data_IF_876472346698
#
_entry.id   IF_876472346698
#
_cell.length_a   1.000
_cell.length_b   1.000
_cell.length_c   1.000
_cell.angle_alpha   90.00
_cell.angle_beta   90.00
_cell.angle_gamma   90.00
#
_symmetry.space_group_name_H-M   'P 1'
#
loop_
_entity.id
_entity.type
_entity.pdbx_description
1 polymer ?
#
# COMPACT_ATOMS: atom_id res chain seq x y z
N UNK A 1 -17.62 -32.56 3.84
CA UNK A 1 -17.49 -31.53 3.94
C UNK A 1 -16.32 -30.84 4.84
N UNK A 2 -15.11 -31.25 3.46
CA UNK A 2 -13.69 -30.79 4.44
C UNK A 2 -13.29 -29.16 3.99
N UNK A 3 -12.44 -28.26 4.78
CA UNK A 3 -12.06 -27.14 4.12
C UNK A 3 -11.07 -27.57 3.71
N UNK A 4 -10.69 -27.41 2.52
CA UNK A 4 -9.43 -27.97 1.74
C UNK A 4 -8.26 -26.58 1.89
N UNK A 5 -7.80 -26.27 2.85
CA UNK A 5 -6.37 -26.07 2.74
C UNK A 5 -5.21 -27.07 3.50
N UNK A 6 -4.41 -26.81 1.91
CA UNK A 6 -3.03 -27.76 1.70
C UNK A 6 -2.49 -27.16 1.27
N UNK A 7 -1.69 -25.61 1.13
CA UNK A 7 -0.93 -25.75 0.55
C UNK A 7 0.35 -24.67 1.30
N UNK A 8 -0.02 -24.45 2.47
CA UNK A 8 1.39 -23.53 3.06
C UNK A 8 1.99 -24.68 4.09
N UNK A 9 3.25 -25.22 3.74
CA UNK A 9 4.32 -25.71 4.31
C UNK A 9 4.20 -27.13 5.27
N UNK A 10 4.94 -27.90 4.03
CA UNK A 10 5.34 -29.49 4.78
C UNK A 10 6.70 -29.72 6.29
N UNK A 11 7.02 -28.33 6.45
CA UNK A 11 8.29 -28.48 7.69
C UNK A 11 8.01 -27.44 9.14
N UNK A 12 6.55 -27.30 8.90
CA UNK A 12 6.02 -26.24 10.48
C UNK A 12 5.27 -26.56 11.36
N UNK A 13 5.36 -27.98 11.35
CA UNK A 13 4.44 -28.74 12.61
C UNK A 13 4.83 -29.09 13.99
N UNK A 14 5.85 -28.48 14.27
CA UNK A 14 6.58 -28.45 15.75
C UNK A 14 6.68 -27.49 16.56
N UNK A 15 6.00 -26.23 15.98
CA UNK A 15 6.10 -24.60 16.72
C UNK A 15 4.61 -24.53 16.94
N UNK A 16 3.00 -25.17 16.73
CA UNK A 16 1.96 -24.80 16.94
C UNK A 16 1.52 -23.87 18.11
N UNK A 17 2.15 -24.87 19.13
CA UNK A 17 1.44 -24.11 20.27
C UNK A 17 2.01 -23.44 20.93
N UNK A 18 2.86 -22.49 19.82
CA UNK A 18 3.29 -20.33 20.00
C UNK A 18 2.60 -20.01 19.01
N UNK A 19 1.88 -20.49 17.95
CA UNK A 19 0.68 -20.05 17.05
C UNK A 19 -0.31 -19.45 17.36
N UNK A 20 -1.17 -20.52 17.93
CA UNK A 20 -2.12 -20.53 18.56
C UNK A 20 -2.06 -19.33 19.69
N UNK A 21 -1.25 -19.53 20.90
CA UNK A 21 -1.14 -18.21 21.05
C UNK A 21 -1.38 -16.97 20.55
N UNK A 22 0.00 -16.72 19.37
CA UNK A 22 -0.06 -15.71 18.89
C UNK A 22 -1.37 -15.11 17.91
N UNK A 23 -2.23 -16.10 17.88
CA UNK A 23 -3.59 -16.26 17.17
C UNK A 23 -4.84 -15.64 18.28
N UNK A 24 -4.33 -16.52 18.93
CA UNK A 24 -5.48 -15.83 20.18
C UNK A 24 -4.89 -14.27 20.74
N UNK A 25 -3.87 -13.87 20.98
CA UNK A 25 -3.30 -12.85 21.10
C UNK A 25 -4.08 -12.00 20.16
N UNK A 26 -3.75 -11.99 18.44
CA UNK A 26 -4.18 -11.48 17.76
C UNK A 26 -5.74 -10.48 18.39
N UNK A 27 -6.72 -11.29 18.58
CA UNK A 27 -8.09 -10.97 18.87
C UNK A 27 -8.16 -10.12 20.04
N UNK A 28 -6.98 -9.88 21.03
CA UNK A 28 -7.31 -9.32 22.51
C UNK A 28 -6.42 -8.02 22.27
N UNK A 29 -5.80 -7.64 20.74
CA UNK A 29 -4.93 -6.30 21.04
C UNK A 29 -5.22 -5.99 19.81
N UNK A 30 -6.51 -5.58 19.00
CA UNK A 30 -6.32 -4.55 17.82
C UNK A 30 -5.47 -3.63 17.05
N UNK A 31 -5.26 -3.04 18.18
CA UNK A 31 -4.57 -1.93 17.93
C UNK A 31 -2.94 -2.00 17.89
N UNK A 32 -2.37 -2.82 18.72
CA UNK A 32 -1.01 -3.42 18.94
C UNK A 32 -0.94 -4.24 17.31
N UNK A 33 -1.15 -5.18 17.17
CA UNK A 33 -0.88 -5.90 15.58
C UNK A 33 -1.38 -4.52 14.55
N UNK A 34 -2.06 -3.71 14.60
CA UNK A 34 -2.10 -2.38 13.47
C UNK A 34 -0.95 -1.57 13.73
N UNK A 35 -0.56 -1.78 15.08
CA UNK A 35 1.11 -0.73 15.24
C UNK A 35 2.43 -1.38 14.76
N UNK A 36 2.44 -2.84 15.20
CA UNK A 36 3.08 -3.48 14.41
C UNK A 36 3.45 -3.77 12.75
N UNK A 37 1.88 -3.94 12.22
CA UNK A 37 1.65 -3.60 10.41
C UNK A 37 2.01 -2.23 10.51
N UNK A 38 2.00 -0.97 10.70
CA UNK A 38 2.81 -0.29 10.26
C UNK A 38 4.08 0.04 10.90
N UNK A 39 4.61 -0.87 11.57
CA UNK A 39 6.21 -0.57 11.57
C UNK A 39 7.24 -1.89 10.56
N UNK A 40 6.54 -3.02 10.15
CA UNK A 40 6.56 -4.00 9.40
C UNK A 40 6.61 -3.39 7.95
N UNK A 41 5.67 -2.20 7.50
CA UNK A 41 5.89 -1.77 6.40
C UNK A 41 6.86 -0.39 6.21
N UNK A 42 7.33 0.13 7.07
CA UNK A 42 7.96 1.57 7.47
C UNK A 42 9.30 0.35 7.37
N UNK A 43 10.02 -0.57 8.00
CA UNK A 43 10.96 -1.25 7.75
C UNK A 43 11.16 -1.71 6.54
N UNK A 44 10.19 -2.28 6.23
CA UNK A 44 10.24 -3.32 4.50
C UNK A 44 10.89 -1.71 2.95
N UNK A 45 9.77 -1.12 3.54
CA UNK A 45 9.87 0.32 2.62
C UNK A 45 11.55 1.11 2.97
N UNK A 46 12.49 0.92 4.33
CA UNK A 46 13.64 1.69 4.75
C UNK A 46 14.48 0.87 4.07
N UNK A 47 14.33 -0.77 4.19
CA UNK A 47 15.71 -1.80 3.52
C UNK A 47 15.27 -2.11 1.92
N UNK A 48 14.39 -1.53 1.04
CA UNK A 48 14.25 -1.00 -0.03
C UNK A 48 14.99 0.16 -0.48
N UNK A 49 14.58 1.99 0.52
CA UNK A 49 16.04 2.44 -0.45
C UNK A 49 17.19 2.21 0.17
N UNK A 50 17.79 1.23 1.10
CA UNK A 50 18.92 1.46 1.04
C UNK A 50 19.54 0.46 -0.28
N UNK A 51 18.71 -0.38 -0.10
CA UNK A 51 18.81 -0.95 -1.66
C UNK A 51 19.03 -0.17 -2.67
N UNK A 52 18.32 0.52 -2.74
CA UNK A 52 18.16 1.75 -4.34
C UNK A 52 18.97 2.88 -3.81
N UNK A 53 19.35 2.87 -2.87
CA UNK A 53 21.22 3.82 -2.73
C UNK A 53 20.51 5.17 -2.44
N UNK A 54 19.41 5.46 -2.08
CA UNK A 54 18.52 6.55 -1.51
C UNK A 54 19.14 7.22 -0.50
N UNK A 55 20.02 8.34 -0.78
CA UNK A 55 20.57 9.53 0.04
C UNK A 55 19.83 10.63 0.62
N UNK A 56 20.64 11.12 1.76
CA UNK A 56 20.20 11.74 2.80
C UNK A 56 18.85 11.97 3.03
N UNK A 57 18.44 12.88 3.74
CA UNK A 57 16.39 12.68 4.26
C UNK A 57 15.48 12.17 3.85
N UNK A 58 15.66 12.20 2.09
CA UNK A 58 14.79 10.89 1.75
C UNK A 58 14.96 9.07 2.10
N UNK A 59 15.73 9.54 2.43
CA UNK A 59 15.45 7.76 3.38
C UNK A 59 15.12 7.72 4.30
N UNK A 60 14.88 8.78 5.55
CA UNK A 60 13.90 8.42 6.45
C UNK A 60 11.93 8.76 5.70
N UNK A 61 12.36 9.36 4.87
CA UNK A 61 10.95 10.43 4.30
C UNK A 61 9.99 9.46 3.45
N UNK A 62 10.78 8.88 2.58
CA UNK A 62 9.99 7.78 1.96
C UNK A 62 9.69 6.59 2.37
N UNK A 63 10.25 6.49 3.67
CA UNK A 63 8.95 4.59 4.19
C UNK A 63 8.27 5.51 4.99
N UNK A 64 8.17 6.33 5.16
CA UNK A 64 7.20 7.11 6.40
C UNK A 64 5.96 7.12 5.35
N UNK A 65 5.97 7.39 4.06
CA UNK A 65 4.98 7.37 3.25
C UNK A 65 4.16 6.40 3.18
N UNK A 66 5.32 4.93 3.45
CA UNK A 66 4.42 3.24 3.13
C UNK A 66 3.77 3.23 4.39
N UNK A 67 4.48 3.78 5.94
CA UNK A 67 3.64 3.82 6.60
C UNK A 67 2.09 4.40 7.23
N UNK A 68 2.58 5.58 6.71
CA UNK A 68 1.47 6.97 6.48
C UNK A 68 0.60 5.96 5.98
N UNK A 69 0.40 5.41 4.45
CA UNK A 69 -0.56 5.03 3.56
C UNK A 69 -1.20 3.48 4.20
N UNK A 70 -0.53 2.98 4.62
CA UNK A 70 -0.83 1.67 5.57
C UNK A 70 -1.49 2.11 6.82
N UNK A 71 -1.09 3.11 7.72
CA UNK A 71 -2.28 3.14 8.88
C UNK A 71 -3.16 3.62 7.94
N UNK A 72 -3.60 4.55 7.18
CA UNK A 72 -4.72 5.49 6.60
C UNK A 72 -5.59 3.84 6.07
N UNK A 73 -4.90 2.68 5.19
CA UNK A 73 -6.08 1.62 5.11
C UNK A 73 -6.55 0.97 6.30
N UNK A 74 -5.83 1.24 7.76
CA UNK A 74 -5.82 0.45 8.67
C UNK A 74 -6.68 1.32 9.69
N UNK A 75 -7.10 2.44 8.90
CA UNK A 75 -8.30 3.62 9.91
C UNK A 75 -10.15 3.33 9.16
N UNK A 76 -9.26 2.90 7.74
CA UNK A 76 -10.62 2.86 7.16
C UNK A 76 -10.97 1.41 7.09
N UNK A 77 -10.38 0.69 7.46
CA UNK A 77 -11.33 -0.95 8.36
C UNK A 77 -12.61 -0.68 8.24
N UNK A 78 -13.59 -0.01 8.73
CA UNK A 78 -14.66 0.34 9.52
C UNK A 78 -15.54 0.00 8.42
N UNK A 79 -15.02 0.46 6.89
CA UNK A 79 -15.54 0.78 5.79
C UNK A 79 -16.72 -0.22 5.23
N UNK A 80 -15.91 -1.87 5.76
CA UNK A 80 -16.16 -2.83 5.22
C UNK A 80 -16.07 -3.36 3.82
N UNK A 81 -15.99 -2.23 3.23
CA UNK A 81 -15.02 -2.53 1.25
C UNK A 81 -13.73 -2.17 1.54
N UNK A 82 -13.08 -3.35 1.32
CA UNK A 82 -11.60 -3.91 1.12
C UNK A 82 -11.14 -2.51 0.24
N UNK A 83 -12.03 -2.62 -1.78
CA UNK A 83 -11.71 -1.92 -2.15
C UNK A 83 -11.69 -0.04 -2.30
N UNK A 84 -12.38 0.25 -1.40
CA UNK A 84 -12.83 1.69 -1.04
C UNK A 84 -11.23 1.61 -0.03
N UNK A 85 -10.94 0.86 0.92
CA UNK A 85 -9.91 1.04 1.72
C UNK A 85 -8.32 1.11 1.37
N UNK A 86 -8.46 0.70 0.18
CA UNK A 86 -7.27 0.57 -0.72
C UNK A 86 -7.16 1.82 -1.69
N UNK A 87 -8.57 2.03 -2.13
CA UNK A 87 -8.40 3.81 -2.69
C UNK A 87 -8.30 4.87 -1.83
N UNK A 88 -8.79 4.54 -0.55
CA UNK A 88 -8.18 5.98 0.37
C UNK A 88 -6.84 6.26 0.88
N UNK A 89 -6.65 4.93 0.87
CA UNK A 89 -5.02 4.51 1.55
C UNK A 89 -3.78 5.00 -0.14
N UNK A 90 -4.71 5.06 -0.90
CA UNK A 90 -3.71 5.28 -2.20
C UNK A 90 -3.99 6.64 -2.41
N UNK A 91 -4.95 7.38 -1.76
CA UNK A 91 -5.24 8.89 -2.11
C UNK A 91 -4.36 9.27 -0.80
N UNK A 92 -4.03 8.80 0.15
CA UNK A 92 -3.58 9.45 1.37
C UNK A 92 -2.17 9.22 0.90
N UNK A 93 -1.62 7.95 0.59
CA UNK A 93 0.19 8.16 -0.17
C UNK A 93 0.47 9.00 -0.76
N UNK A 94 -0.39 9.29 -1.76
CA UNK A 94 0.03 9.55 -2.84
C UNK A 94 -0.26 11.05 -2.60
N UNK A 95 -1.17 11.84 -1.74
CA UNK A 95 -0.96 13.08 -1.29
C UNK A 95 0.04 13.28 -0.65
N UNK A 96 0.68 12.65 0.20
CA UNK A 96 1.84 12.41 0.97
C UNK A 96 3.05 12.80 0.30
N UNK A 97 3.59 11.75 -0.85
CA UNK A 97 4.53 11.73 -1.94
C UNK A 97 4.66 12.91 -2.86
N UNK A 98 3.38 13.35 -3.31
CA UNK A 98 3.23 14.92 -3.89
C UNK A 98 3.52 16.09 -3.26
N UNK A 99 3.30 15.93 -1.51
CA UNK A 99 3.42 17.21 -0.83
C UNK A 99 5.07 17.14 -0.59
N UNK A 100 5.55 16.13 0.17
CA UNK A 100 6.76 15.65 0.20
C UNK A 100 7.88 16.27 -0.90
N UNK A 101 7.84 15.71 -1.89
CA UNK A 101 8.33 15.85 -2.82
C UNK A 101 8.77 17.45 -3.35
N UNK A 102 7.78 17.99 -3.24
CA UNK A 102 7.88 19.47 -3.30
C UNK A 102 8.62 20.27 -1.95
N UNK A 103 8.46 19.51 -0.84
CA UNK A 103 9.02 20.48 0.31
C UNK A 103 10.69 20.12 0.06
N UNK A 104 10.88 19.05 -0.24
CA UNK A 104 12.17 18.25 -0.55
C UNK A 104 13.19 18.49 -2.00
N UNK A 105 12.39 19.16 -2.64
CA UNK A 105 12.77 19.46 -4.41
C UNK A 105 12.88 18.39 -4.88
N UNK A 106 12.28 16.97 -4.63
CA UNK A 106 12.83 15.86 -5.11
C UNK A 106 12.06 15.45 -6.51
N UNK A 107 11.71 14.53 -6.95
CA UNK A 107 10.74 13.87 -7.68
C UNK A 107 9.49 12.95 -7.28
N UNK A 108 8.34 13.22 -6.98
CA UNK A 108 7.36 12.56 -6.66
C UNK A 108 7.20 11.05 -6.74
N UNK A 109 7.43 10.65 -7.97
CA UNK A 109 7.84 9.45 -7.96
C UNK A 109 8.39 8.70 -7.37
N UNK A 110 9.60 8.63 -6.89
CA UNK A 110 10.61 8.26 -5.61
C UNK A 110 9.49 8.07 -4.87
N UNK A 111 9.11 8.93 -3.96
CA UNK A 111 8.23 8.81 -2.55
C UNK A 111 7.10 7.86 -3.02
N UNK A 112 6.10 8.41 -4.35
CA UNK A 112 5.50 7.37 -4.34
C UNK A 112 5.46 5.49 -4.95
N UNK A 113 6.52 5.20 -5.36
CA UNK A 113 6.95 4.51 -5.37
C UNK A 113 7.47 3.24 -4.39
N UNK A 114 8.11 3.97 -3.46
CA UNK A 114 8.64 3.21 -2.37
C UNK A 114 6.92 3.33 -1.38
N UNK A 115 6.16 4.69 -1.28
CA UNK A 115 4.92 4.25 -0.34
C UNK A 115 3.91 3.54 -0.90
N UNK A 116 4.31 3.03 -2.23
CA UNK A 116 3.01 2.18 -2.76
C UNK A 116 3.77 0.87 -2.31
N UNK A 117 4.59 0.66 -2.46
CA UNK A 117 5.04 -0.81 -2.11
C UNK A 117 4.06 -1.73 -1.43
N UNK A 118 4.22 -1.71 -0.24
CA UNK A 118 3.22 -2.37 0.57
C UNK A 118 1.68 -2.67 0.27
N UNK A 119 1.05 -1.23 -0.19
CA UNK A 119 -0.14 -1.60 -0.51
C UNK A 119 -0.68 -2.61 -1.86
N UNK A 120 0.23 -2.91 -2.59
CA UNK A 120 0.18 -3.71 -4.12
C UNK A 120 -0.33 -5.13 -3.55
N UNK A 121 -1.01 -5.76 -3.58
CA UNK A 121 -1.97 -7.21 -3.53
C UNK A 121 -1.08 -7.73 -4.06
N UNK A 122 0.22 -8.20 -3.91
CA UNK A 122 1.20 -9.45 -4.61
C UNK A 122 0.68 -10.98 -3.86
N UNK A 123 0.42 -11.42 -2.96
CA UNK A 123 -0.72 -12.25 -2.77
C UNK A 123 -1.43 -12.49 -3.67
N UNK A 124 -2.69 -11.71 -4.14
CA UNK A 124 -3.91 -11.85 -4.94
C UNK A 124 -3.11 -12.56 -6.29
N UNK A 125 -2.13 -11.67 -7.23
CA UNK A 125 -1.39 -12.05 -7.95
C UNK A 125 -0.88 -13.65 -8.14
N UNK A 126 -0.13 -14.05 -7.30
CA UNK A 126 0.37 -14.99 -6.50
C UNK A 126 -0.78 -16.15 -6.83
N UNK A 127 -1.75 -15.89 -5.96
CA UNK A 127 -3.09 -17.06 -6.07
C UNK A 127 -3.61 -17.13 -7.45
N UNK A 128 -4.15 -16.12 -7.80
CA UNK A 128 -4.94 -15.73 -9.27
C UNK A 128 -3.78 -17.11 -10.12
N UNK A 129 -2.77 -16.58 -10.17
CA UNK A 129 -1.46 -17.62 -11.25
C UNK A 129 -2.09 -18.69 -10.91
N UNK A 130 -1.65 -19.22 -9.09
CA UNK A 130 -2.13 -20.64 -9.15
C UNK A 130 -3.26 -21.04 -9.56
N UNK A 131 -4.25 -20.71 -9.20
CA UNK A 131 -5.45 -21.34 -9.63
C UNK A 131 -5.68 -21.21 -11.14
N UNK A 132 -4.95 -20.50 -11.53
CA UNK A 132 -4.93 -20.72 -13.35
C UNK A 132 -4.28 -22.10 -13.71
N UNK A 133 -2.91 -22.18 -12.95
CA UNK A 133 -2.09 -23.55 -13.49
C UNK A 133 -2.81 -24.63 -12.51
N UNK A 134 -3.59 -24.49 -11.71
CA UNK A 134 -4.38 -25.91 -10.83
C UNK A 134 -5.89 -25.92 -12.22
N UNK A 135 -5.77 -25.35 -12.59
CA UNK A 135 -7.18 -25.50 -13.55
C UNK A 135 -9.02 -25.08 -13.22
N UNK A 136 -8.20 -24.41 -11.89
CA UNK A 136 -9.31 -24.27 -10.64
C UNK A 136 -10.29 -22.57 -11.56
N UNK A 137 -11.02 -22.56 -12.46
CA UNK A 137 -11.61 -21.50 -13.53
C UNK A 137 -12.43 -20.51 -12.43
N UNK A 138 -13.11 -21.07 -11.28
CA UNK A 138 -13.61 -20.33 -10.99
C UNK A 138 -13.42 -19.35 -10.17
N UNK A 139 -12.71 -19.82 -8.79
CA UNK A 139 -11.26 -19.18 -8.37
C UNK A 139 -10.47 -17.71 -9.04
N UNK A 140 -9.86 -18.67 -9.89
CA UNK A 140 -9.07 -17.99 -10.99
C UNK A 140 -9.65 -16.59 -11.35
N UNK A 141 -11.06 -16.59 -11.80
CA UNK A 141 -12.00 -15.40 -12.18
C UNK A 141 -11.94 -14.31 -11.20
N UNK A 142 -12.40 -15.42 -10.38
CA UNK A 142 -12.92 -15.03 -8.36
C UNK A 142 -11.68 -13.78 -8.20
N UNK A 143 -10.63 -14.23 -8.10
CA UNK A 143 -9.56 -13.97 -7.06
C UNK A 143 -8.83 -12.96 -8.69
N UNK A 144 -8.87 -13.18 -10.02
CA UNK A 144 -8.22 -12.10 -10.67
C UNK A 144 -9.08 -10.88 -10.98
N UNK A 145 -10.49 -10.83 -10.44
CA UNK A 145 -11.15 -9.96 -10.99
C UNK A 145 -11.07 -9.05 -9.68
N UNK A 146 -11.24 -9.75 -8.43
CA UNK A 146 -10.36 -8.80 -6.85
C UNK A 146 -9.71 -8.09 -7.15
N UNK A 147 -8.29 -8.37 -7.69
CA UNK A 147 -6.49 -8.11 -7.69
C UNK A 147 -6.92 -7.17 -8.81
N UNK A 148 -7.64 -7.56 -9.52
CA UNK A 148 -7.62 -6.27 -10.88
C UNK A 148 -8.68 -4.88 -10.02
N UNK A 149 -9.41 -5.36 -9.47
CA UNK A 149 -10.18 -4.22 -8.88
C UNK A 149 -9.59 -3.50 -8.15
N UNK A 150 -8.52 -4.02 -6.81
CA UNK A 150 -7.38 -3.47 -6.05
C UNK A 150 -6.79 -2.53 -6.73
N UNK A 151 -5.78 -3.32 -8.07
CA UNK A 151 -4.97 -2.76 -8.60
C UNK A 151 -5.25 -1.24 -9.33
N UNK A 152 -6.99 -1.70 -9.78
CA UNK A 152 -7.73 -0.50 -10.19
C UNK A 152 -8.01 0.61 -9.52
N UNK A 153 -7.94 0.52 -8.33
CA UNK A 153 -8.30 1.41 -7.06
C UNK A 153 -6.86 2.12 -6.77
N UNK A 154 -6.01 1.35 -6.73
CA UNK A 154 -4.94 2.23 -6.50
C UNK A 154 -4.54 3.20 -7.10
N UNK A 155 -4.33 2.71 -8.73
CA UNK A 155 -4.26 3.35 -9.74
C UNK A 155 -5.16 4.44 -9.58
N UNK A 156 -6.55 4.65 -9.94
CA UNK A 156 -7.43 5.56 -10.01
C UNK A 156 -6.68 6.68 -8.58
N UNK A 157 -6.77 6.19 -7.60
CA UNK A 157 -6.02 7.20 -6.06
C UNK A 157 -5.13 7.97 -6.83
N UNK A 158 -3.64 6.91 -7.34
CA UNK A 158 -2.95 7.87 -8.08
C UNK A 158 -3.26 8.96 -8.85
N UNK A 159 -3.96 8.74 -9.78
CA UNK A 159 -4.26 9.20 -11.37
C UNK A 159 -4.99 11.04 -10.67
N UNK A 160 -5.97 10.69 -9.74
CA UNK A 160 -7.08 11.91 -8.83
C UNK A 160 -5.80 12.87 -8.58
N UNK A 161 -5.26 12.24 -7.37
CA UNK A 161 -3.86 12.93 -6.94
C UNK A 161 -3.18 13.68 -7.55
N UNK A 162 -2.98 13.21 -8.47
CA UNK A 162 -1.42 13.59 -9.70
C UNK A 162 -2.00 14.68 -9.96
N UNK A 163 -3.37 14.71 -10.76
CA UNK A 163 -4.22 15.55 -11.54
C UNK A 163 -4.44 16.32 -11.12
N UNK A 164 -5.36 16.48 -9.57
CA UNK A 164 -5.40 17.47 -8.71
C UNK A 164 -4.08 18.10 -8.49
N UNK A 165 -3.25 17.94 -8.34
CA UNK A 165 -2.21 18.40 -7.82
C UNK A 165 -1.16 18.70 -8.64
N UNK A 166 -1.75 18.62 -9.80
CA UNK A 166 -0.98 19.09 -11.30
C UNK A 166 -1.97 20.39 -11.75
N UNK A 167 -3.08 20.65 -11.81
CA UNK A 167 -4.12 21.82 -11.69
C UNK A 167 -3.82 22.26 -11.03
N UNK A 168 -4.09 22.44 -9.45
CA UNK A 168 -3.31 23.18 -8.66
C UNK A 168 -1.91 24.22 -9.10
N UNK A 169 -1.25 23.09 -9.26
CA UNK A 169 -0.05 23.97 -9.77
C UNK A 169 -0.41 25.32 -11.39
N UNK A 170 -0.85 24.80 -11.90
CA UNK A 170 -0.98 25.65 -13.31
C UNK A 170 -1.80 26.47 -13.07
N UNK A 171 -2.63 26.73 -12.00
CA UNK A 171 -3.63 27.51 -11.22
C UNK A 171 -2.87 29.10 -10.68
N UNK A 172 -1.94 27.72 -9.72
CA UNK A 172 -1.11 29.57 -9.02
C UNK A 172 0.08 29.83 -9.86
N UNK A 173 0.61 29.06 -11.31
CA UNK A 173 1.41 29.65 -11.72
C UNK A 173 1.08 30.60 -12.67
N UNK A 174 -0.34 30.73 -13.20
CA UNK A 174 -0.94 31.56 -14.16
C UNK A 174 -1.55 32.82 -13.25
N UNK A 175 -1.86 32.75 -11.61
CA UNK A 175 -2.14 33.62 -10.62
C UNK A 175 -0.54 34.72 -10.70
N UNK A 176 0.81 34.07 -10.35
CA UNK A 176 1.56 34.89 -10.79
C UNK A 176 2.03 35.52 -11.56
N UNK A 177 1.73 35.28 -12.85
CA UNK A 177 2.42 35.53 -14.30
C UNK A 177 1.22 37.29 -14.62
N UNK A 178 0.09 37.27 -14.47
CA UNK A 178 -0.62 38.50 -14.29
C UNK A 178 -0.75 39.57 -13.37
N UNK A 179 0.31 39.11 -12.38
CA UNK A 179 0.69 39.98 -10.93
C UNK A 179 1.95 41.07 -11.89
N UNK A 180 2.81 40.32 -12.49
CA UNK A 180 4.13 40.72 -12.94
C UNK A 180 4.24 41.71 -14.29
N UNK A 181 3.21 41.59 -14.72
CA UNK A 181 2.85 42.53 -15.79
C UNK A 181 2.38 43.67 -15.48
N UNK A 182 2.07 44.12 -14.24
CA UNK A 182 1.55 45.41 -14.07
C UNK A 182 3.08 45.69 -13.01
#
# INVERSE_FOLDING_TARGET
MEPALPWLFPGFYLGYEGLCAVMLWAERGGKLVAYFQCLYAFVACFAFCIVFNVRGKALFFMPLGGAFGWAVYLLCTPLQSELLQYFLGTLALSTYAEVMARAHKAPATGYLLVALLPMVPGGGIYYTMEYGITGNTEMFLETGMHTLGIAGALAMGVLLVSSCMRMWNVFRGRAKYGRRQR
#
